data_IF_208468665522
#
_entry.id   IF_208468665522
#
_cell.length_a   1.000
_cell.length_b   1.000
_cell.length_c   1.000
_cell.angle_alpha   90.00
_cell.angle_beta   90.00
_cell.angle_gamma   90.00
#
_symmetry.space_group_name_H-M   'P 1'
#
loop_
_entity.id
_entity.type
_entity.pdbx_description
1 polymer ?
#
# COMPACT_ATOMS: atom_id res chain seq x y z
N UNK A 1 -8.48 5.33 -24.45
CA UNK A 1 -7.45 5.87 -23.48
C UNK A 1 -6.23 4.54 -23.41
N UNK A 2 -4.68 4.87 -23.77
CA UNK A 2 -4.00 3.44 -23.68
C UNK A 2 -4.08 3.35 -22.57
N UNK A 3 -3.94 4.12 -21.60
CA UNK A 3 -3.24 3.59 -20.32
C UNK A 3 -4.84 2.89 -19.36
N UNK A 4 -5.62 2.82 -19.51
CA UNK A 4 -7.01 2.06 -18.97
C UNK A 4 -7.10 0.82 -19.53
N UNK A 5 -6.24 0.32 -20.51
CA UNK A 5 -6.46 -0.94 -21.51
C UNK A 5 -6.25 -2.00 -20.35
N UNK A 6 -6.10 -1.76 -19.15
CA UNK A 6 -6.03 -2.78 -18.40
C UNK A 6 -6.99 -2.72 -17.10
N UNK A 7 -7.82 -1.63 -17.19
CA UNK A 7 -8.82 -1.73 -16.27
C UNK A 7 -9.74 -2.72 -16.55
N UNK A 8 -10.41 -3.52 -17.67
CA UNK A 8 -11.39 -4.12 -17.54
C UNK A 8 -10.77 -5.44 -17.55
N UNK A 9 -9.27 -5.57 -17.48
CA UNK A 9 -8.60 -6.75 -17.31
C UNK A 9 -9.23 -7.88 -16.12
N UNK A 10 -9.05 -8.73 -16.62
CA UNK A 10 -9.09 -9.99 -15.00
C UNK A 10 -8.25 -9.69 -13.98
N UNK A 11 -8.32 -9.66 -13.17
CA UNK A 11 -7.50 -9.43 -11.74
C UNK A 11 -6.08 -10.56 -12.03
N UNK A 12 -6.04 -11.52 -12.26
CA UNK A 12 -5.07 -12.22 -12.46
C UNK A 12 -4.37 -11.88 -13.08
N UNK A 13 -5.04 -11.32 -14.62
CA UNK A 13 -3.82 -10.33 -15.41
C UNK A 13 -2.94 -8.82 -14.97
N UNK A 14 -4.00 -8.00 -14.22
CA UNK A 14 -3.47 -7.15 -13.16
C UNK A 14 -2.59 -7.21 -12.17
N UNK A 15 -2.68 -8.60 -11.71
CA UNK A 15 -1.30 -8.98 -10.48
C UNK A 15 -0.67 -9.41 -11.29
N UNK A 16 -0.64 -9.77 -12.12
CA UNK A 16 0.95 -10.20 -13.31
C UNK A 16 1.21 -9.16 -13.98
N UNK A 17 0.64 -7.99 -14.16
CA UNK A 17 1.26 -7.04 -14.52
C UNK A 17 1.78 -6.28 -13.76
N UNK A 18 1.48 -6.08 -12.52
CA UNK A 18 1.94 -5.86 -10.78
C UNK A 18 3.69 -6.12 -10.80
N UNK A 19 3.52 -7.67 -10.81
CA UNK A 19 4.35 -8.04 -10.97
C UNK A 19 6.00 -8.12 -11.39
N UNK A 20 5.60 -7.84 -12.72
CA UNK A 20 6.23 -7.92 -14.06
C UNK A 20 7.00 -6.28 -13.99
N UNK A 21 5.90 -5.36 -13.40
CA UNK A 21 6.37 -3.72 -12.93
C UNK A 21 7.55 -3.75 -11.99
N UNK A 22 7.23 -4.40 -10.58
CA UNK A 22 8.15 -4.52 -9.59
C UNK A 22 9.20 -4.90 -10.19
N UNK A 23 9.20 -6.28 -10.73
CA UNK A 23 10.90 -6.94 -10.82
C UNK A 23 11.69 -5.86 -12.16
N UNK A 24 10.82 -5.02 -13.31
CA UNK A 24 11.31 -4.63 -14.65
C UNK A 24 11.08 -2.94 -14.54
N UNK A 25 10.54 -2.22 -14.09
CA UNK A 25 10.41 -0.97 -14.02
C UNK A 25 10.91 -0.33 -12.60
N UNK A 26 12.11 0.43 -12.87
CA UNK A 26 12.85 1.26 -11.51
C UNK A 26 13.39 0.33 -10.53
N UNK A 27 13.69 1.18 -8.85
CA UNK A 27 13.86 0.12 -8.12
C UNK A 27 13.57 -0.95 -7.36
N UNK A 28 12.09 -0.68 -7.79
CA UNK A 28 10.85 -1.66 -6.74
C UNK A 28 11.51 -3.22 -6.11
N UNK A 29 12.21 -3.89 -6.97
CA UNK A 29 12.58 -5.47 -6.32
C UNK A 29 13.55 -5.39 -5.24
N UNK A 30 14.43 -3.89 -5.74
CA UNK A 30 15.64 -3.80 -4.56
C UNK A 30 15.09 -3.49 -3.51
N UNK A 31 13.94 -2.65 -3.02
CA UNK A 31 13.76 -2.30 -1.81
C UNK A 31 12.53 -3.91 -1.15
N UNK A 32 12.08 -4.82 -2.14
CA UNK A 32 11.41 -5.71 -1.92
C UNK A 32 12.86 -6.93 -1.34
N UNK A 33 13.93 -6.69 -2.22
CA UNK A 33 14.56 -7.75 -1.90
C UNK A 33 15.35 -7.56 -0.68
N UNK A 34 15.83 -6.27 -0.01
CA UNK A 34 16.13 -5.91 0.91
C UNK A 34 14.98 -5.76 1.92
N UNK A 35 13.71 -5.88 2.22
CA UNK A 35 13.04 -6.09 3.25
C UNK A 35 13.20 -7.53 3.30
N UNK A 36 12.90 -8.40 2.08
CA UNK A 36 13.12 -9.90 2.55
C UNK A 36 14.62 -9.93 3.25
N UNK A 37 15.25 -9.51 3.09
CA UNK A 37 16.84 -10.09 4.25
C UNK A 37 16.74 -9.40 5.50
N UNK A 38 15.78 -8.56 6.00
CA UNK A 38 15.84 -7.65 7.30
C UNK A 38 14.79 -8.88 7.90
N UNK A 39 14.39 -9.95 7.79
CA UNK A 39 13.27 -11.19 8.03
C UNK A 39 12.22 -10.48 9.30
N UNK A 40 11.83 -9.07 8.47
CA UNK A 40 10.95 -9.00 9.93
C UNK A 40 9.19 -9.47 9.47
N UNK A 41 8.84 -9.94 11.16
CA UNK A 41 7.37 -10.71 10.96
C UNK A 41 6.23 -9.30 10.67
N UNK A 42 5.52 -10.55 9.06
CA UNK A 42 4.60 -10.34 8.54
C UNK A 42 4.78 -9.16 8.06
N UNK A 43 5.99 -8.46 7.11
CA UNK A 43 6.25 -7.46 6.29
C UNK A 43 5.91 -7.40 5.39
N UNK A 44 5.42 -6.42 4.84
CA UNK A 44 4.39 -5.77 3.72
C UNK A 44 5.08 -4.68 2.81
N UNK A 45 5.77 -4.05 1.74
CA UNK A 45 6.01 -2.73 1.21
C UNK A 45 4.28 -2.68 0.63
N UNK A 46 3.72 -1.36 1.14
CA UNK A 46 2.14 -1.10 0.54
C UNK A 46 1.89 0.16 0.14
N UNK A 47 0.49 0.28 -0.06
CA UNK A 47 0.39 1.28 -0.79
C UNK A 47 1.01 2.28 -1.95
N UNK A 48 1.72 3.32 -1.87
CA UNK A 48 1.82 4.28 -2.47
C UNK A 48 3.55 3.92 -3.38
N UNK A 49 4.01 2.88 -2.85
CA UNK A 49 4.99 2.33 -3.77
C UNK A 49 4.81 1.78 -5.21
N UNK A 50 3.45 0.82 -4.50
CA UNK A 50 2.63 0.12 -5.63
C UNK A 50 2.13 0.66 -6.66
N UNK A 51 1.18 1.54 -6.03
CA UNK A 51 0.04 2.10 -7.07
C UNK A 51 0.52 3.20 -7.79
N UNK A 52 1.23 4.28 -7.30
CA UNK A 52 1.97 5.08 -8.19
C UNK A 52 2.86 4.21 -9.36
N UNK A 53 3.59 3.57 -9.26
CA UNK A 53 4.45 3.23 -9.84
C UNK A 53 3.58 2.36 -11.02
N UNK A 54 2.85 1.56 -10.54
CA UNK A 54 1.81 1.24 -11.66
C UNK A 54 0.62 2.45 -12.73
N UNK A 55 0.53 3.70 -12.50
CA UNK A 55 0.37 4.96 -12.96
C UNK A 55 1.32 5.39 -13.93
N UNK A 56 2.89 5.60 -12.99
CA UNK A 56 3.71 6.07 -13.99
C UNK A 56 3.80 5.07 -15.22
N UNK A 57 4.03 3.68 -15.06
CA UNK A 57 4.51 2.67 -16.42
C UNK A 57 3.19 2.97 -16.84
N UNK A 58 1.94 3.06 -16.41
CA UNK A 58 0.70 3.12 -17.68
C UNK A 58 0.50 4.69 -18.24
N UNK A 59 1.31 5.33 -17.70
CA UNK A 59 1.35 6.84 -18.13
C UNK A 59 2.76 7.64 -18.88
N UNK A 60 3.30 6.41 -18.69
CA UNK A 60 5.06 6.49 -19.47
C UNK A 60 6.20 7.58 -18.35
N UNK A 61 5.59 7.99 -16.99
CA UNK A 61 6.12 8.24 -16.45
C UNK A 61 7.95 7.74 -15.84
N UNK A 62 8.37 8.65 -15.33
CA UNK A 62 9.42 7.94 -14.58
C UNK A 62 9.40 7.11 -13.62
N UNK A 63 9.84 5.80 -12.97
CA UNK A 63 10.03 5.18 -11.79
C UNK A 63 10.08 5.65 -10.52
N UNK A 64 9.42 5.69 -9.70
CA UNK A 64 9.49 6.13 -8.25
C UNK A 64 8.53 7.38 -8.52
N UNK A 65 7.91 8.44 -9.85
CA UNK A 65 7.28 9.57 -9.73
C UNK A 65 6.42 9.65 -8.64
N UNK A 66 6.55 10.61 -8.09
CA UNK A 66 5.31 11.34 -7.27
C UNK A 66 5.36 9.68 -5.76
N UNK A 67 6.35 9.23 -5.23
CA UNK A 67 6.61 8.60 -4.28
C UNK A 67 7.50 9.44 -3.51
N UNK A 68 6.87 9.51 -1.93
CA UNK A 68 7.95 10.49 -1.08
C UNK A 68 8.68 9.25 -0.34
N UNK A 69 8.16 8.44 -0.07
CA UNK A 69 8.28 7.37 0.66
C UNK A 69 8.17 6.13 0.40
N UNK A 70 8.56 4.72 0.57
CA UNK A 70 8.42 3.64 0.98
C UNK A 70 8.01 2.90 1.93
N UNK A 71 6.33 2.85 2.45
CA UNK A 71 5.56 2.63 3.61
C UNK A 71 6.27 0.98 3.33
N UNK A 72 6.91 0.72 4.95
CA UNK A 72 7.04 -1.17 5.35
C UNK A 72 5.93 -0.96 6.13
N UNK A 73 5.25 -1.57 5.89
CA UNK A 73 4.04 -2.51 7.32
C UNK A 73 4.75 -3.93 7.78
N UNK A 74 4.87 -4.00 9.29
CA UNK A 74 5.23 -5.43 10.08
C UNK A 74 4.20 -5.48 11.00
N UNK A 75 4.36 -7.01 11.59
CA UNK A 75 3.72 -7.16 12.58
C UNK A 75 4.19 -7.63 13.81
N UNK A 76 4.81 -7.35 15.04
CA UNK A 76 5.92 -7.78 15.81
C UNK A 76 4.71 -7.40 17.31
N UNK A 77 3.91 -8.58 18.03
CA UNK A 77 2.93 -8.32 19.01
C UNK A 77 4.58 -8.27 20.60
N UNK A 78 5.45 -8.92 20.32
CA UNK A 78 6.83 -9.61 21.26
C UNK A 78 7.53 -8.09 21.20
N UNK A 79 7.32 -6.99 20.60
CA UNK A 79 8.42 -5.60 20.34
C UNK A 79 7.64 -4.49 21.73
N UNK A 80 7.60 -4.47 22.39
CA UNK A 80 6.38 -3.51 23.68
C UNK A 80 6.87 -2.22 23.83
N UNK A 81 8.17 -2.14 23.63
CA UNK A 81 8.57 -0.81 24.05
C UNK A 81 8.57 -0.07 22.66
N UNK A 82 9.12 1.81 22.67
CA UNK A 82 9.41 2.68 21.87
C UNK A 82 10.40 2.30 21.45
N UNK A 83 12.10 1.92 22.08
CA UNK A 83 13.11 1.54 22.12
C UNK A 83 13.14 0.07 20.92
N UNK A 84 12.46 -1.18 21.17
CA UNK A 84 12.18 -2.17 20.41
C UNK A 84 11.81 -0.97 18.48
N UNK A 85 10.87 -0.31 18.61
CA UNK A 85 10.45 -0.44 17.22
C UNK A 85 11.67 0.73 16.54
N UNK A 86 12.27 1.78 17.55
CA UNK A 86 13.28 2.66 16.43
C UNK A 86 14.43 2.18 16.68
N UNK A 87 14.99 0.61 17.07
CA UNK A 87 16.17 -0.07 16.77
C UNK A 87 15.73 -0.63 15.06
N UNK A 88 14.55 -1.28 15.18
CA UNK A 88 14.14 -1.64 13.30
C UNK A 88 14.09 -0.41 12.68
N UNK A 89 13.65 0.69 13.26
CA UNK A 89 13.86 1.98 11.89
C UNK A 89 15.39 2.38 12.14
N UNK A 90 15.69 2.33 12.56
CA UNK A 90 17.36 2.89 12.77
C UNK A 90 18.08 1.92 12.02
N UNK A 91 17.52 0.22 12.17
CA UNK A 91 17.99 -1.17 10.76
C UNK A 91 17.73 -0.28 9.91
N UNK A 92 16.31 -0.14 9.67
CA UNK A 92 15.75 -0.19 8.42
C UNK A 92 16.36 1.02 7.41
N UNK A 93 16.57 2.29 8.01
CA UNK A 93 17.77 3.29 7.46
C UNK A 93 18.83 2.52 6.87
N UNK A 94 19.22 1.71 7.74
CA UNK A 94 20.53 1.69 7.24
C UNK A 94 21.05 0.82 6.11
N UNK A 95 20.12 -0.55 5.86
CA UNK A 95 19.68 -1.09 5.09
C UNK A 95 19.78 -0.43 3.86
N UNK A 96 18.43 0.45 3.86
CA UNK A 96 17.99 1.15 2.92
C UNK A 96 18.90 2.28 2.48
N UNK A 97 19.75 2.47 3.00
CA UNK A 97 20.54 3.64 2.56
C UNK A 97 21.14 3.92 0.84
N UNK A 98 21.11 4.97 0.25
CA UNK A 98 21.06 5.12 -0.76
C UNK A 98 20.30 4.71 -1.92
N UNK A 99 19.07 4.39 -1.39
CA UNK A 99 18.10 4.33 -2.72
C UNK A 99 17.40 5.35 -2.41
N UNK A 100 16.38 5.44 -3.79
CA UNK A 100 16.20 6.58 -4.39
C UNK A 100 15.27 7.37 -3.41
N UNK A 101 14.26 6.65 -2.39
CA UNK A 101 13.82 7.28 -2.06
C UNK A 101 13.82 6.88 -0.35
N UNK A 102 13.33 7.60 0.44
CA UNK A 102 13.49 7.03 2.18
C UNK A 102 12.52 5.74 2.18
N UNK A 103 12.29 4.88 3.53
CA UNK A 103 12.00 4.26 4.15
C UNK A 103 10.72 4.64 4.92
N UNK A 104 9.35 4.05 5.27
CA UNK A 104 9.03 4.65 6.54
C UNK A 104 8.42 3.60 6.88
N UNK A 105 9.38 2.81 8.11
CA UNK A 105 9.17 1.50 9.10
C UNK A 105 7.65 2.05 9.92
N UNK A 106 6.97 1.10 10.32
CA UNK A 106 5.93 0.92 10.99
C UNK A 106 5.23 -0.62 11.63
N UNK A 107 5.65 -0.64 13.40
CA UNK A 107 5.21 -1.61 13.90
C UNK A 107 3.44 -1.49 13.92
N UNK A 108 2.63 -2.83 13.25
CA UNK A 108 1.13 -2.31 13.06
C UNK A 108 0.44 -3.42 14.50
N UNK A 109 1.07 -3.78 15.17
CA UNK A 109 0.35 -4.28 16.59
C UNK A 109 1.00 -3.01 17.32
N UNK A 110 1.42 -1.72 17.18
CA UNK A 110 1.69 -0.89 18.31
C UNK A 110 0.52 0.59 17.56
N UNK A 111 0.00 0.68 16.17
CA UNK A 111 -0.53 1.46 15.96
C UNK A 111 -1.94 2.20 17.00
N UNK A 112 -2.48 1.17 17.14
CA UNK A 112 -3.75 1.52 18.25
C UNK A 112 -3.68 2.27 19.48
N UNK A 113 -2.20 2.19 19.96
CA UNK A 113 -1.39 2.94 20.49
C UNK A 113 -1.90 4.55 20.90
N UNK A 114 -1.05 4.86 19.63
CA UNK A 114 -0.61 6.31 19.46
C UNK A 114 -1.59 7.02 18.37
N UNK A 115 -2.65 6.18 17.53
CA UNK A 115 -3.67 6.99 16.77
C UNK A 115 -4.45 7.63 17.04
N UNK A 116 -5.26 6.70 18.09
CA UNK A 116 -6.60 7.85 18.86
C UNK A 116 -5.79 9.47 18.84
N UNK A 117 -4.43 10.18 19.47
CA UNK A 117 -4.34 10.88 19.77
C UNK A 117 -3.56 11.99 18.63
N UNK A 118 -3.28 11.20 17.54
CA UNK A 118 -2.98 11.68 16.41
C UNK A 118 -4.26 12.03 15.11
N UNK A 119 -5.36 11.21 15.22
CA UNK A 119 -6.50 11.44 14.40
C UNK A 119 -7.18 11.46 14.97
N UNK A 120 -7.70 11.23 16.01
CA UNK A 120 -8.89 11.75 17.01
C UNK A 120 -9.89 10.78 17.17
N UNK A 121 -9.50 9.72 16.81
CA UNK A 121 -10.19 8.49 16.84
C UNK A 121 -9.58 7.01 16.92
N UNK A 122 -11.06 6.45 17.39
CA UNK A 122 -10.11 4.96 17.88
C UNK A 122 -9.40 3.87 16.78
N UNK A 123 -8.77 3.38 17.05
CA UNK A 123 -7.96 2.44 15.99
C UNK A 123 -7.99 0.95 16.97
N UNK A 124 -8.65 0.01 15.94
CA UNK A 124 -8.36 -1.72 16.83
C UNK A 124 -6.76 -1.80 16.56
N UNK A 125 -6.88 -3.02 17.76
CA UNK A 125 -5.60 -3.75 17.80
C UNK A 125 -5.83 -4.72 16.54
N UNK A 126 -4.20 -4.88 15.88
CA UNK A 126 -4.83 -5.06 14.73
C UNK A 126 -3.41 -6.98 15.23
N UNK A 127 -3.77 -8.14 14.53
CA UNK A 127 -3.59 -8.79 14.64
C UNK A 127 -1.96 -9.88 13.52
N UNK A 128 -2.48 -8.72 12.41
CA UNK A 128 -1.33 -9.10 11.43
C UNK A 128 -1.41 -7.77 10.53
N UNK A 129 -0.21 -7.69 9.89
CA UNK A 129 -0.59 -5.92 9.02
C UNK A 129 -1.43 -5.77 7.81
N UNK A 130 -1.99 -7.29 7.55
CA UNK A 130 -2.88 -6.97 6.34
C UNK A 130 -4.25 -6.20 6.51
N UNK A 131 -4.55 -6.36 7.96
CA UNK A 131 -5.51 -5.55 8.50
C UNK A 131 -5.44 -4.28 8.71
N UNK A 132 -4.05 -3.31 8.66
CA UNK A 132 -3.92 -2.14 8.19
C UNK A 132 -3.97 -1.41 6.83
N UNK A 133 -3.95 -2.60 5.98
CA UNK A 133 -4.09 -2.30 4.28
C UNK A 133 -5.26 -2.18 4.04
N UNK A 134 -6.21 -3.31 4.97
CA UNK A 134 -7.63 -2.73 4.74
C UNK A 134 -8.59 -1.75 5.27
N UNK A 135 -7.53 -0.86 6.00
CA UNK A 135 -8.08 0.29 6.61
C UNK A 135 -7.53 2.27 6.13
N UNK A 136 -6.81 1.87 4.90
CA UNK A 136 -6.30 2.71 4.13
C UNK A 136 -7.22 3.62 4.06
N UNK A 137 -7.21 5.08 3.65
CA UNK A 137 -8.73 6.14 3.19
C UNK A 137 -9.38 5.95 2.39
N UNK A 138 -8.38 5.52 1.10
CA UNK A 138 -8.91 4.71 -0.36
C UNK A 138 -8.69 3.48 -0.31
N UNK A 139 -10.30 2.48 -0.66
CA UNK A 139 -10.02 1.16 -1.55
C UNK A 139 -9.02 1.10 -2.57
N UNK A 140 -8.57 1.86 -3.26
CA UNK A 140 -7.58 2.02 -4.23
C UNK A 140 -6.16 1.77 -3.50
N UNK A 141 -6.44 2.54 -2.74
CA UNK A 141 -4.52 2.90 -1.90
C UNK A 141 -4.50 0.92 -1.23
N UNK A 142 -5.60 0.71 -0.77
CA UNK A 142 -5.03 -0.67 0.54
C UNK A 142 -4.84 -2.41 -0.89
N UNK A 143 -3.33 -1.33 -1.00
CA UNK A 143 -2.82 -3.08 -1.80
C UNK A 143 -1.51 -2.79 -0.88
N UNK A 144 -0.59 -4.32 -0.49
CA UNK A 144 0.43 -4.43 -0.13
C UNK A 144 1.22 -5.59 -1.04
N UNK A 145 2.62 -5.76 -1.20
CA UNK A 145 3.17 -6.48 -1.81
C UNK A 145 4.14 -7.13 -0.54
N UNK A 146 4.88 -8.13 -0.86
CA UNK A 146 6.46 -8.84 -0.67
C UNK A 146 6.98 -9.80 -1.27
N UNK A 147 7.91 -9.93 -1.37
CA UNK A 147 8.54 -10.92 -1.68
C UNK A 147 9.05 -12.30 -0.69
N UNK A 148 8.69 -13.09 -1.18
CA UNK A 148 9.03 -14.72 -0.33
C UNK A 148 10.44 -15.61 -0.47
N UNK A 149 10.56 -16.55 0.75
CA UNK A 149 11.78 -17.12 0.36
C UNK A 149 11.78 -17.78 -1.18
N UNK A 150 11.02 -17.89 -1.98
CA UNK A 150 11.14 -18.40 -3.50
C UNK A 150 11.38 -17.47 -4.15
N UNK A 151 11.92 -16.50 -4.01
CA UNK A 151 11.89 -15.19 -4.67
C UNK A 151 10.37 -14.95 -5.88
N UNK A 152 9.38 -15.27 -5.19
CA UNK A 152 7.97 -14.96 -6.23
C UNK A 152 7.67 -13.85 -5.02
N UNK A 153 6.90 -12.33 -5.82
CA UNK A 153 6.12 -11.59 -5.27
C UNK A 153 4.32 -12.45 -4.62
N UNK A 154 4.22 -11.85 -3.52
CA UNK A 154 3.08 -12.17 -2.72
C UNK A 154 2.16 -10.49 -2.82
N UNK A 155 1.11 -10.67 -3.40
CA UNK A 155 0.27 -9.29 -3.40
C UNK A 155 -1.00 -9.72 -2.65
N UNK A 156 -0.90 -8.62 -1.69
CA UNK A 156 -3.01 -8.53 -0.90
C UNK A 156 -3.09 -7.47 -1.90
N UNK A 157 -4.27 -7.75 -2.13
CA UNK A 157 -5.63 -6.25 -2.17
C UNK A 157 -7.13 -6.62 -2.37
N UNK A 158 -7.29 -6.42 -1.06
CA UNK A 158 -8.53 -6.93 -0.27
C UNK A 158 -10.11 -6.51 -1.18
N UNK A 159 -9.88 -5.12 -2.07
CA UNK A 159 -11.11 -4.55 -2.64
C UNK A 159 -10.55 -4.57 -3.90
N UNK A 160 -9.80 -5.95 -4.72
CA UNK A 160 -9.83 -5.33 -6.12
C UNK A 160 -8.09 -4.98 -6.31
N UNK A 161 -8.52 -4.64 -7.62
CA UNK A 161 -7.27 -4.43 -8.18
C UNK A 161 -7.35 -3.22 -9.32
N UNK A 162 -8.88 -3.35 -9.67
CA UNK A 162 -9.56 -2.62 -11.06
C UNK A 162 -9.88 -1.01 -10.72
N UNK A 163 -9.85 -0.48 -9.71
CA UNK A 163 -9.62 0.72 -9.25
C UNK A 163 -8.05 1.62 -9.04
N UNK A 164 -7.44 0.62 -9.09
CA UNK A 164 -5.67 1.48 -9.54
C UNK A 164 -5.83 1.50 -11.05
N UNK A 165 -6.38 0.59 -11.61
CA UNK A 165 -6.02 0.33 -13.11
C UNK A 165 -7.21 0.96 -13.79
N UNK A 166 -8.43 1.73 -13.26
CA UNK A 166 -9.21 2.32 -13.87
C UNK A 166 -8.75 4.23 -13.54
N UNK A 167 -7.61 4.37 -12.54
CA UNK A 167 -7.43 5.35 -12.17
C UNK A 167 -8.69 6.54 -11.08
N UNK A 168 -8.98 5.36 -10.38
CA UNK A 168 -10.48 5.88 -9.31
C UNK A 168 -9.69 6.09 -8.30
N UNK A 169 -9.75 7.13 -7.58
CA UNK A 169 -9.62 7.14 -5.68
C UNK A 169 -11.13 6.86 -5.67
N UNK A 170 -11.23 5.73 -4.74
CA UNK A 170 -12.11 5.15 -4.21
C UNK A 170 -12.43 5.38 -2.59
N UNK A 171 -13.29 5.88 -1.85
CA UNK A 171 -13.46 5.95 -0.51
C UNK A 171 -13.25 4.98 0.65
N UNK A 172 -12.97 4.86 1.03
CA UNK A 172 -13.01 3.78 2.03
C UNK A 172 -13.13 4.17 3.50
N UNK A 173 -14.83 3.49 4.02
CA UNK A 173 -15.31 3.74 5.02
C UNK A 173 -15.17 3.02 6.46
N UNK A 174 -14.48 2.04 5.75
CA UNK A 174 -13.77 1.44 7.41
C UNK A 174 -13.40 2.01 8.09
N UNK A 175 -12.81 3.49 8.62
CA UNK A 175 -12.43 4.41 9.53
C UNK A 175 -12.69 5.63 8.92
N UNK A 176 -13.00 6.54 9.84
CA UNK A 176 -13.78 7.87 9.98
C UNK A 176 -12.46 8.91 8.84
N UNK A 177 -11.89 8.15 7.54
CA UNK A 177 -10.99 8.93 6.73
C UNK A 177 -11.13 10.02 5.92
N UNK A 178 -11.98 11.15 5.91
CA UNK A 178 -12.48 12.03 5.16
C UNK A 178 -11.39 12.66 4.81
N UNK A 179 -10.72 13.75 5.67
CA UNK A 179 -9.91 14.28 5.48
C UNK A 179 -8.69 13.75 4.54
N UNK A 180 -8.01 12.89 5.31
CA UNK A 180 -6.67 12.08 4.68
C UNK A 180 -7.37 11.46 3.28
N UNK A 181 -8.64 11.51 2.77
CA UNK A 181 -9.03 11.19 1.89
C UNK A 181 -8.96 12.29 1.01
N UNK A 182 -9.39 13.23 1.38
CA UNK A 182 -9.26 14.52 0.35
C UNK A 182 -8.31 14.59 -0.04
N UNK A 183 -7.30 15.12 1.46
CA UNK A 183 -6.07 15.78 1.04
C UNK A 183 -4.84 15.05 0.24
N UNK A 184 -5.09 13.44 0.17
CA UNK A 184 -4.14 12.62 -0.61
C UNK A 184 -4.56 12.62 -1.84
N UNK A 185 -5.98 12.44 -2.14
CA UNK A 185 -6.53 12.76 -2.92
C UNK A 185 -5.75 13.54 -4.01
N UNK A 186 -5.89 15.24 -3.67
CA UNK A 186 -6.03 16.15 -4.41
C UNK A 186 -4.10 16.32 -5.02
N UNK A 187 -3.53 15.89 -3.49
CA UNK A 187 -2.33 15.75 -4.15
C UNK A 187 -2.23 14.86 -5.10
N UNK A 188 -2.70 13.54 -5.34
CA UNK A 188 -2.24 12.19 -6.51
C UNK A 188 -2.90 13.37 -7.40
N UNK A 189 -4.17 13.88 -7.40
CA UNK A 189 -4.99 14.25 -8.49
C UNK A 189 -3.78 15.33 -9.35
N UNK A 190 -3.61 15.87 -8.67
CA UNK A 190 -2.48 16.99 -9.44
C UNK A 190 -0.60 16.53 -9.82
N UNK A 191 -0.77 15.13 -9.87
CA UNK A 191 0.29 14.33 -9.85
C UNK A 191 -0.08 13.53 -11.09
N UNK A 192 -0.93 12.96 -11.27
CA UNK A 192 -1.27 12.68 -12.13
C UNK A 192 -2.59 12.87 -12.75
N UNK A 193 -3.09 13.68 -13.65
CA UNK A 193 -4.17 14.33 -14.07
C UNK A 193 -5.83 13.41 -14.78
N UNK A 194 -4.67 12.01 -15.06
CA UNK A 194 -5.68 10.76 -15.49
C UNK A 194 -6.42 10.74 -14.36
N UNK A 195 -5.59 10.64 -13.12
CA UNK A 195 -6.46 9.92 -11.82
C UNK A 195 -8.10 10.71 -11.84
N UNK A 196 -9.49 10.40 -11.49
CA UNK A 196 -10.67 10.50 -10.66
C UNK A 196 -10.50 10.39 -9.33
N UNK A 197 -11.10 11.51 -8.43
CA UNK A 197 -11.31 11.29 -6.65
C UNK A 197 -12.80 11.73 -6.56
N UNK A 198 -13.32 10.27 -6.31
CA UNK A 198 -14.88 10.64 -5.64
C UNK A 198 -14.85 10.88 -4.28
N UNK A 199 -16.11 11.65 -4.40
CA UNK A 199 -16.20 12.79 -3.45
C UNK A 199 -16.69 11.57 -1.83
N UNK A 200 -15.72 11.91 -1.16
CA UNK A 200 -16.56 11.51 0.56
C UNK A 200 -18.27 11.48 0.39
N UNK A 201 -19.13 10.57 0.60
CA UNK A 201 -20.47 10.93 1.33
C UNK A 201 -20.21 10.70 2.81
N UNK A 202 -20.89 11.92 3.36
CA UNK A 202 -21.24 11.81 4.38
C UNK A 202 -22.23 10.81 5.25
N UNK A 203 -23.42 10.20 4.53
CA UNK A 203 -23.87 9.15 4.86
C UNK A 203 -23.72 8.28 3.66
N UNK A 204 -23.21 6.74 4.03
CA UNK A 204 -22.77 6.05 3.10
C UNK A 204 -24.07 4.51 3.90
N UNK A 205 -24.67 4.08 3.35
CA UNK A 205 -25.86 2.80 3.20
C UNK A 205 -24.68 1.83 3.79
N UNK A 206 -24.81 0.74 4.92
CA UNK A 206 -23.81 -0.17 5.50
C UNK A 206 -24.21 -1.54 4.38
N UNK A 207 -24.68 -1.54 3.37
CA UNK A 207 -24.41 -2.29 2.18
C UNK A 207 -23.92 -2.19 1.27
N UNK A 208 -23.47 -0.61 1.07
CA UNK A 208 -22.71 0.09 0.11
C UNK A 208 -21.30 0.44 0.42
N UNK A 209 -21.22 -0.01 2.21
CA UNK A 209 -19.84 0.02 2.59
C UNK A 209 -18.73 -0.99 2.28
N UNK A 210 -17.56 -0.61 1.56
CA UNK A 210 -16.84 -1.76 0.57
C UNK A 210 -16.32 -3.00 2.06
N UNK A 211 -16.82 -4.05 1.79
CA UNK A 211 -15.98 -5.08 2.44
C UNK A 211 -14.48 -5.73 2.18
N UNK A 212 -13.40 -5.70 2.81
CA UNK A 212 -12.07 -6.47 2.77
C UNK A 212 -12.78 -7.79 2.21
N UNK A 213 -11.73 -8.51 0.78
CA UNK A 213 -12.03 -9.98 0.45
C UNK A 213 -10.59 -10.30 0.65
N UNK A 214 -10.27 -10.57 2.42
CA UNK A 214 -9.14 -11.09 2.70
C UNK A 214 -8.61 -13.01 1.88
N UNK A 215 -9.56 -12.89 1.00
CA UNK A 215 -8.87 -14.19 0.47
C UNK A 215 -8.21 -13.86 -1.62
N UNK A 216 -8.42 -12.38 -1.53
CA UNK A 216 -8.14 -11.54 -2.73
C UNK A 216 -6.41 -11.72 -2.69
N UNK A 217 -5.32 -12.87 -2.89
CA UNK A 217 -4.08 -12.82 -2.27
C UNK A 217 -3.92 -13.50 -3.63
N UNK A 218 -2.20 -13.22 -4.57
CA UNK A 218 -1.93 -13.75 -5.29
C UNK A 218 -0.91 -13.76 -4.93
N UNK A 219 -0.38 -14.68 -5.80
CA UNK A 219 1.17 -15.41 -5.67
C UNK A 219 1.99 -15.69 -7.10
N UNK A 220 3.08 -14.83 -7.63
CA UNK A 220 3.66 -14.92 -8.50
C UNK A 220 4.25 -16.13 -9.46
N UNK A 221 3.60 -16.79 -10.23
CA UNK A 221 4.48 -17.81 -10.97
C UNK A 221 5.31 -17.94 -11.84
N UNK A 222 6.40 -18.74 -11.71
CA UNK A 222 7.47 -18.60 -12.94
C UNK A 222 7.19 -19.73 -14.06
#
# INVERSE_FOLDING_TARGET
MTYLKFADADIDEQAALIFKMCREFGPLYDYFARLRAMDLPDAWIVSGAIYNNVWNYLTERPPMHGVKDVDIFYHDAGATTYDDEDKIINDAEAVFAGMQVPVEVRNQARVHLWYPAHFGFEYPKLDHSREAIDRFACTTHSVGMRLNNKDQFELYAPFGLREIFAFNLVPNYNLPNKETHLNKGERLCALWPELKMEPWADEVPADLVPQPDMSLQFVEHH
#
